data_IF_379115281581
#
_entry.id   IF_379115281581
#
_cell.length_a   1.000
_cell.length_b   1.000
_cell.length_c   1.000
_cell.angle_alpha   90.00
_cell.angle_beta   90.00
_cell.angle_gamma   90.00
#
_symmetry.space_group_name_H-M   'P 1'
#
loop_
_entity.id
_entity.type
_entity.pdbx_description
1 polymer ?
#
# COMPACT_ATOMS: atom_id res chain seq x y z
N UNK A 1 48.07 40.67 33.48
CA UNK A 1 48.35 39.12 33.70
C UNK A 1 46.98 38.89 32.89
N UNK A 2 47.16 38.35 31.32
CA UNK A 2 46.34 37.46 30.59
C UNK A 2 46.00 36.30 31.62
N UNK A 3 44.63 35.72 31.63
CA UNK A 3 44.89 34.10 31.75
C UNK A 3 45.29 33.27 30.54
N UNK A 4 46.12 32.47 30.83
CA UNK A 4 46.79 31.74 29.80
C UNK A 4 45.99 30.32 29.48
N UNK A 5 44.53 30.26 28.78
CA UNK A 5 44.15 29.35 28.56
C UNK A 5 44.93 27.99 28.61
N UNK A 6 45.15 26.67 29.02
CA UNK A 6 45.73 25.28 28.80
C UNK A 6 45.58 25.18 27.56
N UNK A 7 46.61 24.48 26.80
CA UNK A 7 46.91 24.34 25.34
C UNK A 7 46.38 23.17 25.72
N UNK A 8 45.51 22.55 24.96
CA UNK A 8 44.69 21.25 25.14
C UNK A 8 45.25 20.67 24.27
N UNK A 9 46.67 19.43 24.69
CA UNK A 9 47.14 18.66 24.12
C UNK A 9 46.56 18.07 22.78
N UNK A 10 46.74 17.80 21.85
CA UNK A 10 46.48 16.92 21.12
C UNK A 10 46.56 15.57 21.32
N UNK A 11 45.48 14.89 20.48
CA UNK A 11 45.23 13.20 21.03
C UNK A 11 46.61 13.32 19.52
N UNK A 12 46.72 11.59 20.44
CA UNK A 12 47.67 10.70 19.59
C UNK A 12 47.27 10.57 18.16
N UNK A 13 46.43 10.28 18.03
CA UNK A 13 45.33 10.31 16.34
C UNK A 13 45.07 11.50 15.94
N UNK A 14 44.99 12.52 16.67
CA UNK A 14 45.22 13.62 15.31
C UNK A 14 46.77 14.29 15.04
N UNK A 15 47.59 13.86 16.37
CA UNK A 15 48.72 13.84 15.19
C UNK A 15 49.13 12.82 14.52
N UNK A 16 48.88 11.95 14.45
CA UNK A 16 48.97 10.83 12.85
C UNK A 16 48.45 11.59 11.61
N UNK A 17 47.03 11.68 11.87
CA UNK A 17 46.19 12.56 10.92
C UNK A 17 46.78 13.63 10.19
N UNK A 18 47.26 14.58 11.21
CA UNK A 18 48.40 15.88 10.92
C UNK A 18 49.43 15.37 9.65
N UNK A 19 50.21 14.37 10.63
CA UNK A 19 51.54 14.19 9.50
C UNK A 19 51.40 13.29 8.39
N UNK A 20 50.08 12.39 8.17
CA UNK A 20 49.58 11.91 6.68
C UNK A 20 49.57 13.35 6.26
N UNK A 21 48.28 13.94 6.63
CA UNK A 21 48.33 15.01 5.94
C UNK A 21 49.46 16.06 5.11
N UNK A 22 49.99 16.27 6.16
CA UNK A 22 51.73 16.75 5.34
C UNK A 22 52.54 15.57 4.63
N UNK A 23 52.50 14.51 4.79
CA UNK A 23 52.85 13.76 3.35
C UNK A 23 52.08 13.78 2.38
N UNK A 24 51.01 13.66 2.18
CA UNK A 24 50.25 13.88 1.09
C UNK A 24 50.09 15.31 0.08
N UNK A 25 50.44 15.90 1.49
CA UNK A 25 50.86 17.62 0.31
C UNK A 25 52.48 17.15 -0.17
N UNK A 26 52.96 17.36 0.64
CA UNK A 26 54.42 17.03 -0.26
C UNK A 26 54.03 16.25 -1.25
N UNK A 27 53.68 14.84 -1.23
CA UNK A 27 53.26 14.38 -2.60
C UNK A 27 52.18 15.09 -3.95
N UNK A 28 52.11 16.16 -3.29
CA UNK A 28 51.00 17.17 -4.04
C UNK A 28 49.52 16.63 -4.48
N UNK A 29 49.16 15.72 -3.59
CA UNK A 29 47.79 15.18 -3.24
C UNK A 29 46.84 15.69 -2.46
N UNK A 30 45.56 16.07 -2.26
CA UNK A 30 44.74 16.33 -1.63
C UNK A 30 44.16 15.30 -0.91
N UNK A 31 43.68 15.68 0.29
CA UNK A 31 42.99 14.12 1.08
C UNK A 31 41.97 13.91 0.56
N UNK A 32 40.91 14.79 -0.45
CA UNK A 32 40.10 14.47 -1.01
C UNK A 32 40.32 13.38 -2.27
N UNK A 33 41.42 13.65 -3.09
CA UNK A 33 41.94 12.82 -4.37
C UNK A 33 42.64 11.71 -3.33
N UNK A 34 43.51 12.14 -2.56
CA UNK A 34 43.35 10.60 -1.87
C UNK A 34 42.16 9.62 -2.06
N UNK A 35 41.16 10.12 -1.25
CA UNK A 35 40.04 8.94 -0.72
C UNK A 35 39.32 8.61 -2.24
N UNK A 36 39.25 9.60 -2.84
CA UNK A 36 38.67 9.15 -4.39
C UNK A 36 39.62 8.58 -4.91
N UNK A 37 40.79 8.47 -5.13
CA UNK A 37 41.61 7.04 -5.99
C UNK A 37 41.97 5.82 -5.08
N UNK A 38 41.56 6.03 -3.73
CA UNK A 38 41.81 4.75 -2.67
C UNK A 38 40.98 4.27 -2.88
N UNK A 39 39.39 4.59 -2.84
CA UNK A 39 38.19 3.98 -3.12
C UNK A 39 37.90 3.67 -4.44
N UNK A 40 38.34 3.81 -5.25
CA UNK A 40 37.85 3.94 -6.80
C UNK A 40 38.88 3.23 -7.53
N UNK A 41 40.16 2.90 -7.07
CA UNK A 41 41.57 2.17 -7.93
C UNK A 41 41.44 1.10 -8.18
N UNK A 42 41.23 0.70 -9.52
CA UNK A 42 41.49 -0.76 -9.57
C UNK A 42 42.61 -1.57 -9.22
N UNK A 43 43.98 -1.28 -9.21
CA UNK A 43 45.07 -2.13 -7.99
C UNK A 43 44.75 -2.61 -7.13
N UNK A 44 45.11 -4.30 -7.02
CA UNK A 44 44.92 -4.97 -6.06
C UNK A 44 45.19 -4.85 -5.07
N UNK A 45 46.44 -4.20 -4.68
CA UNK A 45 46.56 -3.65 -3.26
C UNK A 45 45.18 -3.01 -2.77
N UNK A 46 45.19 -1.58 -3.13
CA UNK A 46 44.47 -1.19 -2.93
C UNK A 46 43.25 -1.31 -2.76
N UNK A 47 42.53 -2.94 -2.97
CA UNK A 47 41.79 -3.37 -3.35
C UNK A 47 41.78 -4.15 -1.70
N UNK A 48 42.45 -4.87 -1.54
CA UNK A 48 43.02 -5.69 -0.29
C UNK A 48 42.81 -4.68 1.04
N UNK A 49 43.50 -3.29 1.04
CA UNK A 49 43.32 -2.46 1.77
C UNK A 49 41.62 -1.95 1.94
N UNK A 50 40.93 -1.62 0.72
CA UNK A 50 39.63 -1.51 0.89
C UNK A 50 38.43 -3.14 1.26
N UNK A 51 38.92 -4.12 1.83
CA UNK A 51 38.25 -5.08 1.26
C UNK A 51 37.45 -5.31 2.47
N UNK A 52 37.17 -4.56 3.50
CA UNK A 52 36.13 -4.74 4.19
C UNK A 52 35.08 -3.59 4.49
N UNK A 53 35.43 -2.51 3.58
CA UNK A 53 34.28 -1.70 3.68
C UNK A 53 33.14 -2.00 2.83
N UNK A 54 32.43 -2.62 2.33
CA UNK A 54 31.56 -3.27 2.18
C UNK A 54 31.22 -4.55 2.45
N UNK A 55 31.29 -5.28 3.81
CA UNK A 55 31.30 -6.56 4.69
C UNK A 55 30.80 -6.28 5.74
N UNK A 56 29.90 -7.09 6.15
CA UNK A 56 29.40 -7.46 7.13
C UNK A 56 30.44 -6.82 8.88
N UNK A 57 31.60 -7.12 8.15
CA UNK A 57 32.64 -6.28 9.53
C UNK A 57 33.02 -5.20 9.56
N UNK A 58 32.76 -4.14 8.24
CA UNK A 58 33.07 -3.00 8.32
C UNK A 58 31.73 -2.18 7.64
N UNK A 59 30.59 -2.46 7.44
CA UNK A 59 29.49 -1.81 7.18
C UNK A 59 29.64 -0.71 7.98
N UNK A 60 29.40 -0.85 9.55
CA UNK A 60 28.89 0.28 10.50
C UNK A 60 30.06 1.51 10.34
N UNK A 61 31.68 0.72 10.42
CA UNK A 61 32.82 1.62 10.56
C UNK A 61 32.87 2.78 9.28
N UNK A 62 32.45 2.26 8.47
CA UNK A 62 32.39 2.81 6.53
C UNK A 62 30.87 4.00 6.59
N UNK A 63 29.71 3.27 7.55
CA UNK A 63 28.52 4.02 7.57
C UNK A 63 29.06 4.83 8.78
N UNK A 64 30.09 4.86 9.97
CA UNK A 64 30.68 6.00 10.47
C UNK A 64 31.25 7.34 10.22
N UNK A 65 32.04 7.16 8.94
CA UNK A 65 32.86 7.78 8.06
C UNK A 65 31.70 8.98 6.92
N UNK A 66 30.79 7.87 6.45
CA UNK A 66 29.85 8.66 5.64
C UNK A 66 29.06 9.35 6.44
N UNK A 67 28.69 9.37 7.71
CA UNK A 67 28.00 10.41 8.77
C UNK A 67 29.07 11.31 9.25
N UNK A 68 30.21 11.51 9.35
CA UNK A 68 31.56 12.33 9.40
C UNK A 68 31.17 13.03 7.81
N UNK A 69 30.94 12.58 7.05
CA UNK A 69 31.13 13.48 6.09
C UNK A 69 29.78 14.21 5.75
N UNK A 70 28.93 13.67 6.07
CA UNK A 70 27.65 14.68 6.15
C UNK A 70 27.39 15.26 6.98
N UNK A 71 28.06 14.97 7.92
CA UNK A 71 28.59 16.50 9.75
C UNK A 71 29.14 17.45 8.72
N UNK A 72 29.80 17.38 8.17
CA UNK A 72 30.50 18.75 6.84
C UNK A 72 29.62 19.15 6.17
N UNK A 73 28.66 18.81 5.72
CA UNK A 73 27.71 19.43 4.82
C UNK A 73 26.82 19.93 5.81
N UNK A 74 26.29 19.27 7.31
CA UNK A 74 25.07 19.52 7.73
C UNK A 74 25.62 21.26 8.89
N UNK A 75 26.94 21.56 8.51
CA UNK A 75 27.76 22.65 9.41
C UNK A 75 27.30 23.69 8.52
N UNK A 76 26.75 24.31 7.03
CA UNK A 76 26.35 25.39 6.41
C UNK A 76 24.50 24.89 6.10
N UNK A 77 23.82 26.35 5.62
CA UNK A 77 22.59 25.85 4.88
C UNK A 77 22.99 25.37 3.66
N UNK A 78 23.70 26.20 2.51
CA UNK A 78 24.20 25.50 1.15
C UNK A 78 25.03 24.56 1.42
N UNK A 79 25.60 23.95 2.26
CA UNK A 79 26.13 22.42 2.78
C UNK A 79 24.78 21.35 2.72
N UNK A 80 23.82 21.93 3.62
CA UNK A 80 22.74 21.26 3.85
C UNK A 80 21.68 21.05 3.02
N UNK A 81 21.67 21.80 2.38
CA UNK A 81 20.82 21.84 0.27
C UNK A 81 21.37 20.57 -0.30
N UNK A 82 22.80 20.85 -0.60
CA UNK A 82 23.71 20.07 -1.01
C UNK A 82 23.55 18.34 -1.06
N UNK A 83 23.49 18.70 0.56
CA UNK A 83 23.39 16.92 0.63
C UNK A 83 21.89 16.55 0.72
N UNK A 84 20.95 17.66 1.03
CA UNK A 84 19.13 16.78 0.59
C UNK A 84 19.27 16.45 -0.97
N UNK A 85 19.82 17.36 -1.73
CA UNK A 85 19.44 17.22 -3.15
C UNK A 85 19.93 16.18 -3.47
N UNK A 86 21.87 15.59 -2.74
CA UNK A 86 22.19 14.31 -3.55
C UNK A 86 21.57 12.98 -3.08
N UNK A 87 20.95 13.03 -1.64
CA UNK A 87 20.11 12.04 -1.06
C UNK A 87 18.82 11.78 -2.00
N UNK A 88 18.49 13.02 -2.16
CA UNK A 88 17.02 12.57 -2.87
C UNK A 88 17.08 11.96 -4.60
N UNK A 89 18.35 12.31 -5.32
CA UNK A 89 18.85 11.52 -6.36
C UNK A 89 19.15 10.46 -6.17
N UNK A 90 19.96 9.70 -4.95
CA UNK A 90 20.01 8.29 -4.64
C UNK A 90 18.77 7.91 -4.31
N UNK A 91 17.84 8.54 -3.65
CA UNK A 91 16.55 8.06 -2.73
C UNK A 91 16.03 7.60 -4.54
N UNK A 92 16.22 8.61 -5.69
CA UNK A 92 14.92 8.47 -6.77
C UNK A 92 15.48 7.09 -7.64
N UNK A 93 17.09 6.91 -7.99
CA UNK A 93 17.88 5.73 -8.26
C UNK A 93 17.24 3.88 -7.43
N UNK A 94 17.19 4.06 -6.40
CA UNK A 94 16.52 3.14 -5.36
C UNK A 94 15.60 2.64 -6.01
N UNK A 95 14.21 4.13 -6.00
CA UNK A 95 12.84 3.52 -6.41
C UNK A 95 13.06 3.13 -7.87
N UNK A 96 13.62 3.62 -8.37
CA UNK A 96 14.03 2.92 -9.92
C UNK A 96 14.35 1.67 -10.10
N UNK A 97 15.18 1.38 -9.53
CA UNK A 97 15.49 -0.31 -9.19
C UNK A 97 14.64 -1.08 -8.62
N UNK A 98 13.97 -0.60 -7.52
CA UNK A 98 12.88 -1.25 -7.28
C UNK A 98 11.92 -1.06 -8.21
N UNK A 99 11.52 -2.05 -9.24
CA UNK A 99 10.57 -1.82 -10.32
C UNK A 99 9.77 -2.88 -10.05
N UNK A 100 8.37 -3.20 -9.90
CA UNK A 100 7.56 -4.08 -9.76
C UNK A 100 7.07 -5.00 -11.38
N UNK A 101 7.49 -6.55 -10.78
CA UNK A 101 6.74 -7.44 -12.32
C UNK A 101 5.57 -6.50 -13.03
N UNK A 102 5.75 -6.95 -14.20
CA UNK A 102 4.47 -6.18 -14.61
C UNK A 102 3.61 -7.29 -15.17
N UNK A 103 3.66 -8.98 -15.03
CA UNK A 103 3.00 -10.00 -15.00
C UNK A 103 1.59 -9.95 -14.78
N UNK A 104 0.50 -10.97 -15.30
CA UNK A 104 -0.64 -11.17 -15.47
C UNK A 104 -1.19 -11.97 -14.40
N UNK A 105 -2.08 -11.27 -13.27
CA UNK A 105 -2.56 -11.92 -12.12
C UNK A 105 -2.91 -13.70 -12.27
N UNK A 106 -2.99 -14.31 -11.47
CA UNK A 106 -2.38 -14.04 -10.17
C UNK A 106 -0.93 -13.64 -10.12
N UNK A 107 -0.30 -14.01 -10.70
CA UNK A 107 1.49 -14.12 -11.10
C UNK A 107 2.11 -12.90 -10.64
N UNK A 108 0.94 -12.10 -11.42
CA UNK A 108 1.41 -9.75 -11.39
C UNK A 108 0.41 -9.52 -11.23
N UNK A 109 0.64 -8.28 -11.41
CA UNK A 109 -0.43 -6.53 -10.97
C UNK A 109 -1.47 -6.41 -11.96
N UNK A 110 -1.48 -6.78 -12.81
CA UNK A 110 -2.59 -6.66 -13.84
C UNK A 110 -3.28 -7.68 -14.10
N UNK A 111 -4.60 -6.78 -13.72
CA UNK A 111 -6.27 -7.29 -13.74
C UNK A 111 -7.15 -6.88 -14.96
N UNK A 112 -6.91 -7.89 -16.00
CA UNK A 112 -8.27 -7.19 -16.88
C UNK A 112 -9.57 -7.03 -16.36
N UNK A 113 -10.40 -5.98 -16.70
CA UNK A 113 -11.70 -5.78 -16.61
C UNK A 113 -12.49 -6.62 -17.11
N UNK A 114 -12.32 -7.27 -18.30
CA UNK A 114 -12.94 -8.58 -18.43
C UNK A 114 -13.17 -9.40 -18.65
N UNK A 115 -12.13 -10.02 -17.78
CA UNK A 115 -11.91 -11.40 -17.38
C UNK A 115 -11.95 -11.57 -15.53
N UNK A 116 -11.67 -10.47 -15.39
CA UNK A 116 -12.06 -10.48 -13.30
C UNK A 116 -12.91 -11.28 -13.26
N UNK A 117 -12.51 -11.97 -12.07
CA UNK A 117 -13.41 -13.06 -11.09
C UNK A 117 -13.63 -12.79 -9.65
N UNK A 118 -14.68 -12.76 -9.32
CA UNK A 118 -14.82 -12.70 -7.64
C UNK A 118 -13.92 -13.03 -6.73
N UNK A 119 -12.80 -13.97 -7.04
CA UNK A 119 -11.83 -14.00 -6.25
C UNK A 119 -10.93 -13.12 -5.87
N UNK A 120 -10.67 -12.52 -6.87
CA UNK A 120 -9.51 -11.21 -7.04
C UNK A 120 -10.42 -9.80 -5.72
N UNK A 121 -11.78 -9.91 -5.65
CA UNK A 121 -12.19 -8.85 -4.58
C UNK A 121 -11.97 -9.52 -3.37
N UNK A 122 -11.43 -10.56 -3.05
CA UNK A 122 -11.41 -11.61 -2.15
C UNK A 122 -10.11 -10.28 -1.02
N UNK A 123 -10.42 -10.80 0.51
CA UNK A 123 -9.56 -9.97 1.40
C UNK A 123 -8.44 -10.46 1.39
N UNK A 124 -8.42 -12.08 1.33
CA UNK A 124 -7.25 -12.52 0.50
C UNK A 124 -6.66 -12.30 -0.27
N UNK A 125 -6.98 -11.93 -1.36
CA UNK A 125 -6.22 -11.64 -2.53
C UNK A 125 -5.60 -10.16 -2.58
N UNK A 126 -6.50 -9.60 -1.94
CA UNK A 126 -6.01 -8.35 -1.45
C UNK A 126 -4.78 -7.89 -0.82
N UNK A 127 -4.83 -8.55 0.22
CA UNK A 127 -3.58 -8.64 1.32
C UNK A 127 -2.32 -9.18 0.41
N UNK A 128 -2.50 -10.45 -0.02
CA UNK A 128 -1.40 -10.84 -0.85
C UNK A 128 -0.96 -9.85 -1.84
N UNK A 129 -1.50 -9.10 -3.12
CA UNK A 129 -1.14 -8.21 -3.22
C UNK A 129 -0.61 -7.02 -2.69
N UNK A 130 -1.29 -6.56 -1.93
CA UNK A 130 -0.26 -5.51 -0.72
C UNK A 130 1.01 -6.05 -0.08
N UNK A 131 0.94 -7.30 0.36
CA UNK A 131 1.89 -8.09 0.42
C UNK A 131 3.42 -7.76 0.04
N UNK A 132 3.13 -8.55 -1.40
CA UNK A 132 4.11 -8.58 -2.63
C UNK A 132 4.50 -7.19 -2.83
N UNK A 133 3.59 -5.68 -2.83
CA UNK A 133 4.30 -5.15 -3.24
C UNK A 133 4.68 -4.36 -2.38
N UNK A 134 4.65 -4.03 -0.95
CA UNK A 134 5.49 -3.64 0.02
C UNK A 134 6.97 -4.69 0.60
N UNK A 135 6.79 -5.79 -0.08
CA UNK A 135 8.15 -6.71 0.50
C UNK A 135 8.96 -6.78 -0.70
N UNK A 136 8.26 -6.91 -2.24
CA UNK A 136 9.36 -7.22 -3.11
C UNK A 136 9.20 -5.74 -3.96
N UNK A 137 8.57 -5.20 -4.29
CA UNK A 137 8.30 -4.50 -5.12
C UNK A 137 8.69 -2.90 -5.39
N UNK A 138 8.40 -2.89 -3.63
CA UNK A 138 8.55 -1.05 -3.16
C UNK A 138 8.74 -0.83 -1.98
N UNK A 139 9.50 -1.42 -1.42
CA UNK A 139 9.95 -2.00 0.04
C UNK A 139 10.80 -0.54 0.40
N UNK A 140 11.53 0.11 -0.11
CA UNK A 140 11.99 1.55 -0.06
C UNK A 140 10.83 2.76 0.28
N UNK A 141 10.34 2.87 -0.57
CA UNK A 141 9.23 3.68 -0.97
C UNK A 141 8.22 3.60 0.36
N UNK A 142 7.53 2.03 0.60
CA UNK A 142 6.63 1.95 1.81
C UNK A 142 7.41 2.57 3.22
N UNK A 143 8.46 1.79 3.36
CA UNK A 143 9.41 2.10 4.43
C UNK A 143 9.27 3.19 4.89
N UNK A 144 9.76 4.41 3.95
CA UNK A 144 9.64 5.61 3.87
C UNK A 144 8.61 6.72 4.30
N UNK A 145 7.41 5.88 3.49
CA UNK A 145 6.38 7.05 3.90
C UNK A 145 5.53 6.59 5.28
N UNK A 146 5.58 5.25 5.52
CA UNK A 146 5.26 4.23 7.03
C UNK A 146 6.08 5.59 8.29
N UNK A 147 7.45 5.30 7.69
CA UNK A 147 8.49 5.91 8.58
C UNK A 147 7.78 7.63 8.95
N UNK A 148 7.78 8.41 8.11
CA UNK A 148 7.32 9.17 8.02
C UNK A 148 6.71 9.85 8.76
N UNK A 149 5.40 8.66 8.89
CA UNK A 149 4.12 8.64 9.44
C UNK A 149 4.18 8.64 10.82
N UNK A 150 4.55 7.54 11.06
CA UNK A 150 5.21 7.17 12.52
C UNK A 150 5.74 8.06 13.28
N UNK A 151 6.77 8.80 12.84
CA UNK A 151 7.79 9.33 13.21
C UNK A 151 7.29 10.97 13.45
N UNK A 152 6.70 11.62 12.35
CA UNK A 152 5.76 12.77 12.08
C UNK A 152 4.69 13.44 13.78
N UNK A 153 4.41 12.25 14.09
CA UNK A 153 3.72 12.02 15.42
C UNK A 153 4.14 12.96 16.77
N UNK A 154 4.56 13.68 16.82
CA UNK A 154 5.14 14.53 17.93
C UNK A 154 4.76 13.82 19.19
N UNK A 155 4.65 13.53 20.15
CA UNK A 155 4.16 12.98 21.42
C UNK A 155 3.19 14.16 22.22
N UNK A 156 3.23 15.22 21.88
CA UNK A 156 3.25 16.55 22.37
C UNK A 156 1.30 16.60 21.45
N UNK A 157 1.05 16.26 20.14
CA UNK A 157 -0.63 15.91 19.83
C UNK A 157 -1.21 15.36 20.10
N UNK A 158 -0.66 14.59 21.87
CA UNK A 158 -1.79 13.82 22.45
C UNK A 158 -2.56 14.66 23.35
N UNK A 159 -2.30 16.35 23.78
CA UNK A 159 -3.07 17.15 24.15
C UNK A 159 -3.94 18.42 23.55
N UNK A 160 -3.55 18.16 21.62
CA UNK A 160 -5.00 18.85 21.32
C UNK A 160 -6.39 18.04 21.36
N UNK A 161 -6.93 18.55 22.90
CA UNK A 161 -8.76 17.86 22.92
C UNK A 161 -9.47 19.07 21.27
N UNK A 162 -9.11 18.52 20.31
CA UNK A 162 -10.14 18.78 18.87
C UNK A 162 -11.45 18.32 19.86
N UNK A 163 -12.38 18.98 19.38
CA UNK A 163 -13.78 18.52 19.98
C UNK A 163 -13.88 16.72 19.46
N UNK A 164 -14.22 16.49 20.48
CA UNK A 164 -14.27 14.89 20.60
C UNK A 164 -15.10 15.16 18.85
N UNK A 165 -14.83 14.62 18.11
CA UNK A 165 -16.04 13.93 17.00
C UNK A 165 -16.27 13.44 17.47
N UNK A 166 -18.19 13.12 17.96
CA UNK A 166 -19.31 12.45 18.51
C UNK A 166 -18.87 10.93 18.03
N UNK A 167 -18.04 10.21 18.63
CA UNK A 167 -18.46 9.06 18.38
C UNK A 167 -20.02 8.56 18.94
N UNK A 168 -20.95 8.55 17.86
CA UNK A 168 -22.22 8.52 18.24
C UNK A 168 -22.08 7.06 19.43
N UNK A 169 -23.06 7.00 20.09
CA UNK A 169 -23.04 5.36 20.62
C UNK A 169 -24.29 4.59 20.23
N UNK A 170 -23.83 4.69 18.58
CA UNK A 170 -25.25 3.28 17.84
C UNK A 170 -24.93 2.43 18.48
N UNK A 171 -25.99 1.79 18.60
CA UNK A 171 -26.50 0.40 18.99
C UNK A 171 -25.78 -0.47 17.87
N UNK A 172 -26.26 -1.98 19.13
CA UNK A 172 -25.60 -3.41 18.77
C UNK A 172 -26.04 -3.87 16.85
N UNK A 173 -26.77 -2.60 15.98
CA UNK A 173 -26.61 -2.94 14.44
C UNK A 173 -25.48 -2.82 13.80
N UNK A 174 -24.23 -2.16 14.65
CA UNK A 174 -22.67 -1.66 14.06
C UNK A 174 -21.98 -3.05 14.08
N UNK A 175 -22.02 -4.06 14.24
CA UNK A 175 -20.94 -5.18 14.67
C UNK A 175 -21.04 -6.07 13.31
N UNK A 176 -22.35 -6.76 12.55
CA UNK A 176 -22.41 -6.60 11.10
C UNK A 176 -21.66 -5.61 10.27
N UNK A 177 -22.80 -4.83 10.00
CA UNK A 177 -21.65 -3.57 9.53
C UNK A 177 -19.84 -3.36 9.23
N UNK A 178 -19.61 -3.52 10.89
CA UNK A 178 -18.16 -3.54 10.61
C UNK A 178 -17.51 -5.26 10.17
N UNK A 179 -18.05 -5.91 10.34
CA UNK A 179 -17.47 -7.27 9.38
C UNK A 179 -17.68 -7.43 8.10
N UNK A 180 -18.84 -6.67 7.56
CA UNK A 180 -18.83 -6.52 6.31
C UNK A 180 -17.92 -5.57 5.48
N UNK A 181 -17.46 -4.24 6.11
CA UNK A 181 -16.50 -3.37 6.01
C UNK A 181 -15.39 -3.93 5.81
N UNK A 182 -15.13 -5.05 7.26
CA UNK A 182 -13.84 -5.56 7.16
C UNK A 182 -13.71 -6.25 5.79
N UNK A 183 -14.52 -7.28 5.52
CA UNK A 183 -14.72 -7.75 4.56
C UNK A 183 -14.71 -7.02 3.06
N UNK A 184 -14.80 -5.91 3.37
CA UNK A 184 -14.61 -5.08 2.05
C UNK A 184 -13.18 -4.44 1.98
N UNK A 185 -12.65 -4.33 2.97
CA UNK A 185 -11.10 -4.17 3.24
C UNK A 185 -11.30 -2.30 3.45
N UNK A 186 -12.33 -1.65 3.76
CA UNK A 186 -12.71 -0.18 4.39
C UNK A 186 -13.08 -0.71 6.06
N UNK A 187 -11.76 -1.08 6.38
CA UNK A 187 -11.93 -1.19 7.81
C UNK A 187 -11.36 0.32 8.15
N UNK A 188 -12.42 1.08 8.97
CA UNK A 188 -12.95 1.81 10.08
C UNK A 188 -12.79 0.34 11.16
N UNK A 189 -11.77 0.38 11.35
CA UNK A 189 -11.16 -0.68 12.85
C UNK A 189 -11.94 0.31 13.85
N UNK A 190 -13.12 -0.12 14.79
CA UNK A 190 -13.19 0.92 16.06
C UNK A 190 -12.25 0.17 16.67
N UNK A 191 -11.07 0.46 16.41
CA UNK A 191 -9.64 -0.15 17.12
C UNK A 191 -9.54 1.09 18.54
N UNK A 192 -10.12 0.46 19.65
CA UNK A 192 -10.00 1.58 20.56
C UNK A 192 -8.78 2.19 21.52
N UNK A 193 -7.60 1.26 20.81
CA UNK A 193 -6.04 1.79 20.93
C UNK A 193 -5.99 2.77 20.02
N UNK A 194 -5.27 3.57 20.06
CA UNK A 194 -5.10 4.80 19.25
C UNK A 194 -3.86 4.31 18.65
N UNK A 195 -3.48 3.83 19.05
CA UNK A 195 -1.39 3.75 18.81
C UNK A 195 -1.64 2.59 17.86
N UNK A 196 -2.53 1.38 17.74
CA UNK A 196 -2.83 0.03 16.79
C UNK A 196 -3.80 0.85 15.70
N UNK A 197 -4.84 1.86 16.07
CA UNK A 197 -5.04 2.43 15.11
C UNK A 197 -3.74 3.33 14.05
N UNK A 198 -3.23 3.82 14.89
CA UNK A 198 -2.24 5.01 13.79
C UNK A 198 -1.19 3.83 13.30
N UNK A 199 -0.70 2.79 13.72
CA UNK A 199 -0.17 1.70 12.99
C UNK A 199 -0.88 1.35 11.92
N UNK A 200 -1.97 0.97 11.95
CA UNK A 200 -2.72 0.47 10.45
C UNK A 200 -3.16 1.78 9.49
N UNK A 201 -3.37 2.64 10.17
CA UNK A 201 -3.52 4.07 8.84
C UNK A 201 -1.84 4.65 8.28
N UNK A 202 -0.85 4.00 9.05
CA UNK A 202 0.40 4.33 8.55
C UNK A 202 0.74 3.58 7.77
N UNK A 203 0.14 2.07 7.85
CA UNK A 203 -0.01 0.72 6.70
C UNK A 203 -0.70 1.17 5.74
N UNK A 204 -2.08 1.32 6.11
CA UNK A 204 -3.13 1.41 4.42
C UNK A 204 -2.32 2.36 3.98
N UNK A 205 -2.46 4.05 4.06
CA UNK A 205 -1.43 4.97 3.61
C UNK A 205 -0.67 4.84 2.81
N UNK A 206 0.49 4.31 3.41
CA UNK A 206 1.58 3.73 2.68
C UNK A 206 1.26 2.31 1.61
N UNK A 207 0.95 1.94 1.80
CA UNK A 207 0.31 0.45 0.65
C UNK A 207 -0.23 1.55 -0.47
N UNK A 208 -1.32 2.47 -0.03
CA UNK A 208 -2.06 3.12 -1.15
C UNK A 208 -0.86 4.16 -1.61
N UNK A 209 -0.05 4.48 -1.31
CA UNK A 209 0.85 6.02 -2.30
C UNK A 209 1.88 5.06 -2.88
N UNK A 210 2.25 3.40 -2.32
CA UNK A 210 3.00 2.60 -2.89
C UNK A 210 1.86 2.21 -4.40
N UNK A 211 0.93 1.90 -3.77
CA UNK A 211 0.42 1.53 -5.02
C UNK A 211 -0.37 2.27 -6.39
N UNK A 212 -0.63 3.91 -5.79
CA UNK A 212 -0.95 4.95 -6.59
C UNK A 212 -0.06 5.22 -7.41
N UNK A 213 1.51 5.11 -7.14
CA UNK A 213 2.24 5.52 -7.95
C UNK A 213 2.88 4.47 -8.95
N UNK A 214 2.87 2.89 -8.45
CA UNK A 214 2.92 2.06 -8.99
C UNK A 214 2.16 2.16 -10.42
N UNK A 215 0.90 2.32 -10.50
CA UNK A 215 -0.38 2.49 -11.58
C UNK A 215 0.28 3.91 -12.09
N UNK A 216 0.43 4.91 -11.71
CA UNK A 216 0.59 6.01 -12.50
C UNK A 216 2.08 5.96 -13.02
N UNK A 217 2.75 4.99 -12.85
CA UNK A 217 4.32 4.46 -13.38
C UNK A 217 3.70 3.86 -14.77
N UNK A 218 2.98 3.03 -14.30
CA UNK A 218 2.66 1.30 -15.29
C UNK A 218 1.25 1.17 -14.95
N UNK A 219 0.05 1.28 -15.41
CA UNK A 219 -1.38 1.04 -15.77
C UNK A 219 -1.21 -0.57 -15.48
N UNK A 220 -0.20 -0.98 -15.89
CA UNK A 220 -0.71 -2.60 -15.35
C UNK A 220 -0.68 -3.12 -14.07
N UNK A 221 -0.04 -2.14 -13.39
CA UNK A 221 -0.04 -2.12 -11.67
C UNK A 221 -1.53 -2.09 -11.08
N UNK A 222 -2.70 -2.69 -11.85
CA UNK A 222 -4.40 -1.88 -11.37
C UNK A 222 -4.52 -2.82 -10.54
N UNK A 223 -4.01 -3.40 -9.44
CA UNK A 223 -4.49 -4.17 -9.06
C UNK A 223 -5.97 -3.41 -7.87
N UNK A 224 -5.39 -2.24 -6.97
CA UNK A 224 -5.73 -1.56 -5.95
C UNK A 224 -6.77 -0.62 -7.07
N UNK A 225 -6.32 -0.55 -8.13
CA UNK A 225 -7.57 0.80 -8.74
C UNK A 225 -8.71 0.05 -9.31
N UNK A 226 -8.12 -1.10 -9.70
CA UNK A 226 -9.81 -1.83 -10.30
C UNK A 226 -10.60 -2.44 -8.90
N UNK A 227 -10.29 -2.43 -7.87
CA UNK A 227 -11.43 -2.42 -6.48
C UNK A 227 -11.26 -1.62 -6.52
N UNK A 228 -10.85 -0.08 -6.04
CA UNK A 228 -11.30 1.08 -5.68
C UNK A 228 -12.54 1.85 -7.05
N UNK A 229 -12.18 1.40 -8.38
CA UNK A 229 -13.27 1.40 -9.31
C UNK A 229 -14.51 0.82 -9.29
N UNK A 230 -15.13 -0.38 -9.08
CA UNK A 230 -15.62 -1.12 -8.71
C UNK A 230 -16.73 -0.47 -7.47
N UNK A 231 -15.75 -0.10 -6.46
CA UNK A 231 -16.07 0.18 -5.07
C UNK A 231 -17.07 1.72 -5.34
N UNK A 232 -16.01 2.78 -6.02
CA UNK A 232 -16.13 4.23 -6.23
C UNK A 232 -18.07 4.42 -7.65
N UNK A 233 -17.83 3.64 -7.82
CA UNK A 233 -19.48 3.49 -8.31
C UNK A 233 -20.10 2.72 -8.09
N UNK A 234 -19.89 1.54 -7.21
CA UNK A 234 -21.07 0.87 -6.26
C UNK A 234 -21.90 1.81 -5.25
N UNK A 235 -20.79 3.05 -4.23
CA UNK A 235 -20.77 4.27 -3.70
C UNK A 235 -21.45 5.25 -4.22
N UNK A 236 -21.82 5.60 -5.69
CA UNK A 236 -22.34 6.74 -6.36
C UNK A 236 -21.56 7.20 -6.73
N UNK A 237 -19.80 7.84 -6.94
CA UNK A 237 -19.22 8.58 -6.90
C UNK A 237 -19.15 8.87 -8.69
N UNK A 238 -19.53 10.22 -8.75
CA UNK A 238 -19.66 10.91 -9.79
C UNK A 238 -18.85 10.22 -10.24
N UNK A 239 -19.10 10.13 -12.19
CA UNK A 239 -18.27 10.18 -12.92
C UNK A 239 -16.66 11.26 -12.85
N UNK A 240 -17.42 12.68 -12.98
CA UNK A 240 -16.66 13.86 -12.76
C UNK A 240 -15.26 13.58 -11.74
N UNK A 241 -15.79 12.72 -10.18
CA UNK A 241 -15.13 12.60 -9.57
C UNK A 241 -14.35 11.19 -9.59
N UNK A 242 -14.41 10.74 -10.31
CA UNK A 242 -14.20 9.18 -10.75
C UNK A 242 -12.95 9.32 -12.11
N UNK A 243 -13.18 10.65 -12.49
CA UNK A 243 -12.00 10.68 -13.60
C UNK A 243 -10.99 11.60 -12.95
N UNK A 244 -11.42 12.40 -11.75
CA UNK A 244 -10.31 13.44 -10.77
C UNK A 244 -9.89 12.19 -10.14
N UNK A 245 -10.09 11.42 -9.62
CA UNK A 245 -9.41 10.30 -8.71
C UNK A 245 -8.53 8.86 -9.60
N UNK A 246 -9.21 9.31 -11.45
CA UNK A 246 -8.38 8.23 -11.80
C UNK A 246 -6.94 9.19 -12.43
N UNK A 247 -7.25 10.25 -12.48
CA UNK A 247 -5.64 10.84 -12.79
C UNK A 247 -5.06 10.99 -11.45
N UNK A 248 -5.10 11.20 -10.66
CA UNK A 248 -4.60 11.10 -9.28
C UNK A 248 -3.67 9.11 -9.24
N UNK A 249 -4.35 8.81 -10.14
CA UNK A 249 -3.84 7.02 -9.92
C UNK A 249 -4.68 6.54 -8.36
N UNK A 250 -5.77 6.14 -8.12
CA UNK A 250 -6.24 6.23 -6.95
C UNK A 250 -7.88 5.43 -7.52
N UNK A 251 -7.88 5.42 -8.66
CA UNK A 251 -8.97 4.38 -9.32
C UNK A 251 -8.57 3.95 -10.38
N UNK A 252 -9.77 3.28 -11.47
CA UNK A 252 -9.41 3.04 -12.91
C UNK A 252 -10.56 3.31 -13.44
N UNK A 253 -10.42 4.05 -14.61
CA UNK A 253 -11.52 4.77 -15.29
C UNK A 253 -12.80 4.31 -14.89
N UNK A 254 -13.97 4.64 -14.89
CA UNK A 254 -15.48 4.34 -14.86
C UNK A 254 -15.50 2.77 -16.04
N UNK A 255 -15.44 3.04 -17.42
CA UNK A 255 -15.81 2.17 -17.82
C UNK A 255 -14.67 1.13 -17.60
N UNK A 256 -13.85 0.78 -17.46
CA UNK A 256 -12.89 -0.30 -16.55
C UNK A 256 -13.88 -1.04 -15.58
N UNK A 257 -14.53 0.12 -14.32
CA UNK A 257 -14.93 -0.66 -13.54
C UNK A 257 -16.78 -0.98 -14.00
N UNK A 258 -17.11 -0.66 -15.05
CA UNK A 258 -18.39 -1.22 -15.84
C UNK A 258 -18.50 -2.60 -16.83
N UNK A 259 -16.62 -2.59 -17.39
CA UNK A 259 -16.42 -3.64 -17.89
C UNK A 259 -16.33 -4.72 -16.71
N UNK A 260 -15.63 -4.53 -15.61
CA UNK A 260 -15.30 -5.51 -14.29
C UNK A 260 -16.68 -5.69 -14.26
N UNK A 261 -17.77 -5.11 -13.54
CA UNK A 261 -19.06 -5.50 -13.13
C UNK A 261 -19.95 -6.57 -14.49
N UNK A 262 -19.72 -5.96 -15.65
CA UNK A 262 -19.82 -6.92 -16.68
C UNK A 262 -19.68 -8.60 -16.61
N UNK A 263 -17.96 -8.73 -16.47
CA UNK A 263 -17.13 -10.01 -16.27
C UNK A 263 -17.45 -10.22 -14.79
N UNK A 264 -18.19 -10.14 -13.61
CA UNK A 264 -18.79 -10.23 -12.65
C UNK A 264 -20.17 -10.47 -12.07
N UNK A 265 -21.13 -10.35 -13.16
CA UNK A 265 -22.50 -10.48 -13.62
C UNK A 265 -22.41 -12.02 -14.70
N UNK A 266 -21.62 -11.95 -15.67
CA UNK A 266 -21.22 -13.38 -16.39
C UNK A 266 -21.14 -14.49 -15.12
N UNK A 267 -20.19 -14.10 -14.91
CA UNK A 267 -19.15 -15.18 -13.11
C UNK A 267 -20.47 -15.44 -12.35
N UNK A 268 -21.68 -14.25 -11.88
CA UNK A 268 -22.58 -14.96 -11.06
C UNK A 268 -23.35 -15.44 -11.64
N UNK A 269 -23.90 -15.45 -12.97
CA UNK A 269 -24.53 -16.46 -14.31
C UNK A 269 -24.53 -17.69 -14.30
N UNK A 270 -23.12 -17.72 -14.31
CA UNK A 270 -22.49 -18.73 -14.54
C UNK A 270 -22.76 -20.14 -13.59
N UNK A 271 -22.05 -19.42 -12.53
CA UNK A 271 -22.84 -19.83 -10.77
C UNK A 271 -24.27 -20.12 -10.77
N UNK A 272 -24.87 -19.36 -11.17
CA UNK A 272 -26.18 -19.46 -10.96
C UNK A 272 -26.83 -20.92 -11.60
N UNK A 273 -26.64 -20.92 -12.53
CA UNK A 273 -26.96 -22.08 -13.89
C UNK A 273 -26.25 -23.49 -13.10
N UNK A 274 -24.95 -23.35 -12.25
CA UNK A 274 -24.40 -24.55 -11.95
C UNK A 274 -24.98 -24.92 -10.46
N UNK A 275 -25.46 -23.76 -9.93
CA UNK A 275 -26.82 -24.04 -8.74
C UNK A 275 -27.56 -24.62 -9.10
N UNK A 276 -28.82 -24.07 -10.03
CA UNK A 276 -29.66 -24.69 -10.93
C UNK A 276 -29.67 -25.97 -11.61
N UNK A 277 -28.51 -26.43 -11.87
CA UNK A 277 -27.78 -27.75 -12.73
C UNK A 277 -27.65 -28.77 -11.20
N UNK A 278 -27.95 -28.37 -10.15
CA UNK A 278 -27.93 -29.33 -9.60
C UNK A 278 -29.36 -29.52 -8.71
N UNK A 279 -30.52 -29.26 -9.17
CA UNK A 279 -31.81 -29.69 -9.22
C UNK A 279 -32.15 -30.71 -9.05
N UNK A 280 -31.75 -31.30 -10.68
CA UNK A 280 -32.22 -33.07 -10.70
C UNK A 280 -31.44 -33.95 -10.54
N UNK A 281 -29.72 -33.64 -9.80
CA UNK A 281 -29.17 -34.94 -8.62
C UNK A 281 -29.81 -34.75 -7.71
N UNK A 282 -30.72 -33.98 -7.03
CA UNK A 282 -30.91 -33.66 -5.36
C UNK A 282 -32.41 -33.26 -5.27
N UNK A 283 -33.71 -33.58 -6.04
CA UNK A 283 -34.47 -33.54 -5.90
C UNK A 283 -35.77 -32.37 -4.43
N UNK A 284 -35.59 -33.43 -3.79
CA UNK A 284 -35.51 -33.06 -2.15
C UNK A 284 -35.06 -31.54 -1.62
N UNK A 285 -34.22 -31.29 -2.34
CA UNK A 285 -33.53 -29.95 -1.64
C UNK A 285 -33.39 -28.62 -3.03
N UNK A 286 -34.27 -28.40 -3.46
CA UNK A 286 -34.29 -26.98 -4.61
C UNK A 286 -33.66 -25.99 -4.03
N UNK A 287 -32.66 -25.11 -4.84
CA UNK A 287 -32.08 -23.75 -4.32
C UNK A 287 -33.16 -22.68 -3.91
N UNK A 288 -33.00 -22.04 -2.68
CA UNK A 288 -34.11 -21.47 -2.55
C UNK A 288 -33.88 -19.73 -3.02
N UNK A 289 -34.15 -19.57 -3.86
CA UNK A 289 -34.26 -18.26 -4.67
C UNK A 289 -35.36 -17.50 -3.66
N UNK A 290 -34.48 -16.43 -3.29
CA UNK A 290 -35.15 -14.72 -2.45
C UNK A 290 -34.82 -13.63 -3.88
N UNK A 291 -36.39 -12.96 -4.67
CA UNK A 291 -36.10 -12.23 -5.33
C UNK A 291 -36.52 -11.25 -4.55
N UNK A 292 -36.32 -9.77 -5.23
CA UNK A 292 -36.75 -8.96 -3.91
C UNK A 292 -36.74 -7.16 -4.75
N UNK A 293 -37.39 -6.25 -4.97
CA UNK A 293 -37.62 -5.60 -5.82
C UNK A 293 -36.95 -4.55 -5.43
N UNK A 294 -35.67 -3.88 -5.75
CA UNK A 294 -34.39 -2.90 -5.64
C UNK A 294 -35.14 -1.53 -5.97
N UNK A 295 -36.22 -0.56 -5.21
CA UNK A 295 -36.66 0.80 -5.96
C UNK A 295 -35.52 1.61 -5.05
N UNK A 296 -34.11 2.39 -6.10
CA UNK A 296 -33.60 3.35 -5.65
C UNK A 296 -33.89 4.87 -6.23
N UNK A 297 -34.06 5.48 -4.96
CA UNK A 297 -34.24 7.10 -5.52
C UNK A 297 -32.77 7.04 -6.30
N UNK A 298 -32.85 8.23 -7.11
CA UNK A 298 -31.73 9.34 -7.07
C UNK A 298 -32.37 10.88 -6.89
N UNK A 299 -31.94 11.11 -5.58
CA UNK A 299 -32.53 12.87 -5.41
C UNK A 299 -31.52 14.21 -5.87
N UNK A 300 -32.06 14.57 -6.62
CA UNK A 300 -31.65 15.51 -7.22
C UNK A 300 -31.39 16.33 -6.53
N UNK A 301 -30.50 17.52 -5.32
CA UNK A 301 -30.56 18.21 -4.55
C UNK A 301 -31.07 19.53 -5.04
N UNK A 302 -30.18 20.10 -6.07
CA UNK A 302 -30.78 21.24 -6.76
C UNK A 302 -31.23 21.09 -8.59
N UNK A 303 -32.57 21.11 -8.15
CA UNK A 303 -33.63 21.15 -9.92
C UNK A 303 -32.62 21.95 -10.53
N UNK A 304 -32.54 21.18 -11.97
CA UNK A 304 -32.61 22.36 -13.51
C UNK A 304 -33.08 21.69 -14.42
N UNK A 305 -33.50 22.19 -15.42
CA UNK A 305 -33.76 21.73 -16.63
C UNK A 305 -32.87 20.46 -17.10
N UNK A 306 -33.38 19.49 -17.34
CA UNK A 306 -32.57 17.96 -17.46
C UNK A 306 -32.34 17.22 -16.39
N UNK A 307 -32.03 17.72 -15.09
CA UNK A 307 -31.80 17.36 -13.97
C UNK A 307 -32.73 16.84 -13.27
N UNK A 308 -33.69 15.68 -12.92
CA UNK A 308 -34.51 15.72 -12.24
C UNK A 308 -34.47 14.35 -11.12
N UNK A 309 -34.93 14.53 -10.27
CA UNK A 309 -34.68 13.27 -9.36
C UNK A 309 -35.78 11.48 -10.19
N UNK A 310 -35.37 10.92 -10.39
CA UNK A 310 -35.58 9.52 -10.43
C UNK A 310 -35.34 8.53 -9.96
N UNK A 311 -36.40 7.48 -10.31
CA UNK A 311 -36.93 5.63 -9.98
C UNK A 311 -36.62 4.86 -10.50
N UNK A 312 -34.95 4.69 -10.18
CA UNK A 312 -34.35 3.32 -10.25
C UNK A 312 -35.37 2.13 -9.91
N UNK A 313 -35.92 1.31 -11.06
CA UNK A 313 -36.62 0.04 -10.18
C UNK A 313 -35.58 -1.44 -10.46
N UNK A 314 -34.80 -1.69 -9.94
CA UNK A 314 -33.93 -3.55 -9.98
C UNK A 314 -34.94 -4.03 -9.64
N UNK A 315 -34.39 -5.29 -9.69
CA UNK A 315 -34.58 -6.61 -9.12
C UNK A 315 -33.40 -7.18 -8.32
N UNK A 316 -33.04 -7.53 -6.85
CA UNK A 316 -31.95 -8.31 -6.70
C UNK A 316 -32.71 -9.37 -6.04
N UNK A 317 -31.75 -10.67 -6.15
CA UNK A 317 -31.62 -11.83 -5.50
C UNK A 317 -30.76 -12.75 -5.16
N UNK A 318 -31.04 -13.57 -4.24
CA UNK A 318 -29.64 -14.36 -3.97
C UNK A 318 -30.69 -15.88 -3.67
N UNK A 319 -29.33 -16.66 -3.98
CA UNK A 319 -29.78 -18.05 -4.17
C UNK A 319 -28.81 -19.06 -2.72
N UNK A 320 -29.95 -19.09 -1.69
CA UNK A 320 -29.83 -19.97 -0.42
C UNK A 320 -29.28 -21.16 -1.09
N UNK A 321 -27.84 -21.78 -1.00
CA UNK A 321 -27.77 -23.06 -0.77
C UNK A 321 -26.82 -23.68 0.41
N UNK A 322 -27.56 -24.82 0.55
CA UNK A 322 -27.10 -25.38 1.77
C UNK A 322 -25.68 -25.88 2.22
N UNK A 323 -24.72 -25.73 3.14
CA UNK A 323 -23.15 -26.17 3.09
C UNK A 323 -23.25 -27.29 2.33
N UNK A 324 -21.83 -27.73 1.91
CA UNK A 324 -21.15 -28.77 1.76
C UNK A 324 -21.51 -30.26 2.82
N UNK A 325 -20.96 -29.30 3.61
CA UNK A 325 -21.24 -30.29 4.74
C UNK A 325 -22.64 -31.06 5.39
N UNK A 326 -23.43 -29.44 5.11
CA UNK A 326 -24.71 -29.98 5.55
C UNK A 326 -25.47 -31.33 4.05
N UNK A 327 -25.35 -30.95 3.24
CA UNK A 327 -25.35 -31.74 2.15
C UNK A 327 -24.29 -32.88 2.33
N UNK A 328 -23.53 -33.18 2.31
CA UNK A 328 -22.69 -34.21 2.57
C UNK A 328 -23.49 -35.71 3.58
N UNK A 329 -23.79 -34.86 4.66
CA UNK A 329 -24.94 -35.50 5.69
C UNK A 329 -25.69 -36.09 5.18
N UNK A 330 -27.12 -35.08 4.58
CA UNK A 330 -27.93 -35.98 3.76
C UNK A 330 -27.59 -37.01 2.83
N UNK A 331 -26.67 -37.16 2.89
CA UNK A 331 -26.31 -38.26 1.39
C UNK A 331 -26.89 -39.76 2.34
N UNK A 332 -27.62 -40.73 2.18
CA UNK A 332 -27.63 -41.96 1.98
C UNK A 332 -29.07 -41.92 3.48
N UNK A 333 -30.33 -42.31 3.12
CA UNK A 333 -31.33 -42.83 3.65
C UNK A 333 -32.22 -42.33 4.85
N UNK A 334 -32.59 -40.81 5.05
CA UNK A 334 -33.38 -40.41 5.97
C UNK A 334 -34.42 -39.44 5.55
N UNK A 335 -34.63 -39.60 4.64
CA UNK A 335 -35.65 -38.01 4.30
C UNK A 335 -37.14 -39.23 4.54
N UNK A 336 -38.10 -39.18 5.07
CA UNK A 336 -39.49 -40.13 5.25
C UNK A 336 -40.31 -39.51 4.22
N UNK A 337 -40.39 -40.14 3.10
CA UNK A 337 -41.55 -40.28 2.37
C UNK A 337 -42.95 -39.83 2.78
N UNK A 338 -43.25 -38.10 2.86
CA UNK A 338 -44.51 -38.05 3.13
C UNK A 338 -45.48 -38.61 2.77
N UNK A 339 -46.26 -39.33 3.46
CA UNK A 339 -47.67 -40.14 2.55
C UNK A 339 -48.54 -39.39 2.17
N UNK A 340 -49.26 -39.74 1.17
CA UNK A 340 -50.18 -39.15 0.26
C UNK A 340 -51.23 -38.83 0.84
#
# INVERSE_FOLDING_TARGET
MEPCYPLQELSQSTKNVLDICKHLRDLGMTPKQFMLEYLTSKNSELATLRRFWATPKGWESTITVVKAIRGKFWATDMGRKKWIDWIQDEAIEILLYQNPNAEIYPMGYWQSSRSVTPAFFTNAARAHCDHVLITHDTPFLYSIIRGMILNGRNDNDSKMDGPEEAVDEIGDDTREEGELLEGEGISYVKEKDRHKLAIHQAHRVAVTVCSMLSFVRNRRHNSLQLQNAVRFLACGVSERTNEYLHFLGLTSSRQTALDALRALTSAAEERLKTVMALLPLRPALGPFVCIDNLDMQEKVHMSSIGHRSMMFHGTWGYVHMPSQELLDTLGSNNIPEGTQ
#
